data_IF_466011378505
#
_entry.id   IF_466011378505
#
_cell.length_a   1.000
_cell.length_b   1.000
_cell.length_c   1.000
_cell.angle_alpha   90.00
_cell.angle_beta   90.00
_cell.angle_gamma   90.00
#
_symmetry.space_group_name_H-M   'P 1'
#
loop_
_entity.id
_entity.type
_entity.pdbx_description
1 polymer ?
#
# COMPACT_ATOMS: atom_id res chain seq x y z
N UNK A 1 67.80 17.68 15.69
CA UNK A 1 67.57 17.37 16.90
C UNK A 1 66.70 16.43 17.30
N UNK A 2 67.05 15.20 17.64
CA UNK A 2 66.34 14.44 18.35
C UNK A 2 65.99 14.94 19.63
N UNK A 3 64.51 14.50 20.66
CA UNK A 3 64.50 14.15 21.81
C UNK A 3 63.49 12.77 21.98
N UNK A 4 63.60 12.10 22.20
CA UNK A 4 62.50 11.04 22.43
C UNK A 4 62.26 11.09 23.83
N UNK A 5 60.31 11.01 24.02
CA UNK A 5 60.05 11.00 25.32
C UNK A 5 59.03 9.33 25.25
N UNK A 6 59.46 7.70 25.76
CA UNK A 6 59.22 6.77 25.79
C UNK A 6 58.56 6.94 27.74
N UNK A 7 57.37 6.83 27.66
CA UNK A 7 56.26 6.43 29.06
C UNK A 7 56.08 4.71 28.86
N UNK A 8 56.17 4.32 29.56
CA UNK A 8 55.96 3.21 29.43
C UNK A 8 54.64 3.16 30.55
N UNK A 9 53.18 2.85 30.12
CA UNK A 9 51.62 2.53 31.41
C UNK A 9 51.99 0.86 30.76
N UNK A 10 51.87 0.87 32.36
CA UNK A 10 52.01 -1.00 32.57
C UNK A 10 50.53 -1.06 33.32
N UNK A 11 49.24 -1.04 32.32
CA UNK A 11 48.25 -1.79 32.64
C UNK A 11 48.01 -2.87 33.41
N UNK A 12 48.01 -2.71 34.59
CA UNK A 12 47.02 -4.05 35.42
C UNK A 12 46.18 -4.77 34.79
N UNK A 13 46.27 -5.73 34.65
CA UNK A 13 44.86 -7.10 34.45
C UNK A 13 43.71 -6.69 35.27
N UNK A 14 42.94 -6.52 35.19
CA UNK A 14 41.51 -6.17 35.86
C UNK A 14 40.94 -7.11 34.99
N UNK A 15 40.29 -8.26 35.92
CA UNK A 15 39.72 -9.43 35.54
C UNK A 15 38.48 -8.54 34.65
N UNK A 16 38.16 -9.02 33.21
CA UNK A 16 36.70 -8.72 32.25
C UNK A 16 35.41 -9.51 32.80
N UNK A 17 35.13 -9.11 33.89
CA UNK A 17 33.94 -9.63 34.31
C UNK A 17 32.51 -9.60 33.11
N UNK A 18 32.80 -11.08 32.95
CA UNK A 18 31.26 -11.62 32.12
C UNK A 18 30.28 -10.79 32.14
N UNK A 19 30.04 -9.73 30.94
CA UNK A 19 28.48 -9.52 30.82
C UNK A 19 27.92 -10.25 29.96
N UNK A 20 27.36 -11.09 30.54
CA UNK A 20 26.38 -11.97 29.94
C UNK A 20 25.36 -10.86 29.45
N UNK A 21 25.31 -11.57 27.86
CA UNK A 21 24.57 -10.55 27.35
C UNK A 21 22.94 -10.86 28.03
N UNK A 22 22.56 -10.32 28.68
CA UNK A 22 20.61 -10.48 29.32
C UNK A 22 20.26 -9.76 28.46
N UNK A 23 19.91 -9.98 27.21
CA UNK A 23 19.18 -10.14 26.49
C UNK A 23 18.02 -10.48 27.09
N UNK A 24 17.04 -10.57 28.18
CA UNK A 24 15.88 -10.87 28.38
C UNK A 24 15.01 -11.03 27.20
N UNK A 25 14.43 -12.04 27.06
CA UNK A 25 12.75 -11.75 25.63
C UNK A 25 11.84 -10.89 27.19
N UNK A 26 12.19 -9.63 27.19
CA UNK A 26 10.71 -8.96 27.22
C UNK A 26 10.00 -8.87 26.03
N UNK A 27 8.90 -9.99 26.95
CA UNK A 27 7.65 -10.01 26.29
C UNK A 27 6.69 -8.48 25.99
N UNK A 28 7.02 -8.44 24.52
CA UNK A 28 6.64 -7.26 23.73
C UNK A 28 5.30 -7.63 24.35
N UNK A 29 4.23 -6.81 24.84
CA UNK A 29 2.96 -6.32 24.92
C UNK A 29 2.61 -5.15 23.95
N UNK A 30 2.96 -5.48 22.70
CA UNK A 30 2.02 -4.81 21.94
C UNK A 30 2.26 -5.22 20.88
N UNK A 31 1.21 -5.17 19.87
CA UNK A 31 1.32 -6.11 18.71
C UNK A 31 2.45 -6.24 17.89
N UNK A 32 2.79 -7.11 17.44
CA UNK A 32 4.01 -6.72 16.02
C UNK A 32 3.53 -6.42 14.68
N UNK A 33 3.76 -5.06 14.80
CA UNK A 33 3.57 -4.55 13.29
C UNK A 33 4.51 -5.45 12.35
N UNK A 34 3.85 -6.12 11.56
CA UNK A 34 5.08 -6.24 10.03
C UNK A 34 4.98 -5.18 9.08
N UNK A 35 6.32 -4.69 9.06
CA UNK A 35 6.84 -3.43 8.13
C UNK A 35 7.19 -4.31 6.72
N UNK A 36 6.45 -3.81 6.28
CA UNK A 36 6.49 -4.71 4.68
C UNK A 36 7.03 -3.39 3.82
N UNK A 37 7.49 -3.72 2.13
CA UNK A 37 8.12 -2.62 1.36
C UNK A 37 7.47 -3.16 -0.49
N UNK A 38 6.45 -2.25 -0.95
CA UNK A 38 6.38 -2.53 -1.97
C UNK A 38 7.77 -2.47 -3.21
N UNK A 39 7.84 -4.01 -3.81
CA UNK A 39 8.44 -4.50 -4.68
C UNK A 39 7.87 -4.79 -6.55
N UNK A 40 8.43 -3.84 -7.12
CA UNK A 40 7.41 -4.15 -8.67
C UNK A 40 8.19 -5.26 -9.41
N UNK A 41 8.96 -6.11 -9.04
CA UNK A 41 9.55 -7.52 -9.46
C UNK A 41 11.06 -7.26 -10.52
N UNK A 42 11.64 -8.54 -11.15
CA UNK A 42 12.97 -7.87 -11.65
C UNK A 42 13.74 -7.17 -12.26
N UNK A 43 12.69 -6.01 -13.20
CA UNK A 43 12.68 -4.71 -13.40
C UNK A 43 12.81 -3.31 -13.00
N UNK A 44 12.46 -3.71 -11.39
CA UNK A 44 12.54 -2.83 -11.12
C UNK A 44 13.82 -2.45 -10.51
N UNK A 45 13.80 -1.01 -10.56
CA UNK A 45 15.71 -0.58 -10.13
C UNK A 45 15.84 -0.53 -8.51
N UNK A 46 14.58 -0.69 -7.87
CA UNK A 46 14.58 -0.85 -6.30
C UNK A 46 15.11 -2.24 -6.65
N UNK A 47 16.17 -2.81 -5.98
CA UNK A 47 16.27 -3.91 -5.33
C UNK A 47 16.17 -4.74 -4.26
N UNK A 48 15.82 -5.67 -4.25
CA UNK A 48 15.22 -6.52 -2.60
C UNK A 48 16.27 -6.47 -2.02
N UNK A 49 17.80 -6.70 -2.37
CA UNK A 49 18.69 -6.21 -1.90
C UNK A 49 19.00 -5.24 -1.07
N UNK A 50 18.52 -4.04 -1.60
CA UNK A 50 18.73 -3.10 -1.25
C UNK A 50 17.27 -2.50 0.44
N UNK A 51 16.44 -3.52 -0.44
CA UNK A 51 15.43 -3.64 1.23
C UNK A 51 15.41 -4.12 2.08
N UNK A 52 16.09 -5.22 2.05
CA UNK A 52 16.54 -6.04 2.82
C UNK A 52 17.61 -4.98 3.68
N UNK A 53 18.52 -4.21 3.35
CA UNK A 53 19.15 -3.81 4.32
C UNK A 53 18.36 -2.06 5.17
N UNK A 54 16.97 -1.83 4.81
CA UNK A 54 16.42 -1.28 5.65
C UNK A 54 15.79 -2.04 7.00
N UNK A 55 16.48 -1.60 8.10
CA UNK A 55 16.22 -1.77 9.59
C UNK A 55 14.32 -2.08 9.50
N UNK A 56 14.32 -3.45 10.25
CA UNK A 56 12.83 -3.34 10.45
C UNK A 56 12.20 -4.07 9.66
N UNK A 57 12.43 -3.77 7.84
CA UNK A 57 11.48 -4.65 6.75
C UNK A 57 11.85 -5.81 6.61
N UNK A 58 10.53 -6.97 6.88
CA UNK A 58 10.78 -8.32 6.62
C UNK A 58 9.77 -8.91 6.08
N UNK A 59 9.07 -8.41 4.98
CA UNK A 59 7.94 -8.82 4.35
C UNK A 59 7.72 -7.77 3.02
N UNK A 60 7.93 -8.56 1.52
CA UNK A 60 7.53 -7.91 0.62
C UNK A 60 6.17 -7.80 -0.08
N UNK A 61 5.58 -6.46 -0.45
CA UNK A 61 4.14 -6.55 -1.24
C UNK A 61 4.58 -6.63 -2.60
N UNK A 62 4.52 -7.25 -3.75
CA UNK A 62 4.48 -7.21 -5.11
C UNK A 62 3.18 -8.35 -5.45
N UNK A 63 3.33 -8.00 -6.78
CA UNK A 63 2.44 -8.99 -7.35
C UNK A 63 3.08 -9.72 -8.94
N UNK A 64 2.56 -10.44 -9.47
CA UNK A 64 2.35 -10.96 -11.49
C UNK A 64 2.54 -10.01 -12.15
N UNK A 65 3.01 -8.94 -12.47
CA UNK A 65 2.65 -8.01 -13.70
C UNK A 65 2.41 -8.13 -15.22
N UNK A 66 2.73 -9.35 -15.09
CA UNK A 66 2.80 -9.96 -17.00
C UNK A 66 1.58 -10.46 -17.53
N UNK A 67 0.62 -10.79 -16.07
CA UNK A 67 -0.80 -11.45 -16.42
C UNK A 67 -1.94 -10.65 -16.61
N UNK A 68 -2.35 -10.81 -17.36
CA UNK A 68 -3.88 -9.72 -17.67
C UNK A 68 -5.12 -9.88 -16.32
N UNK A 69 -5.03 -8.63 -15.91
CA UNK A 69 -6.65 -8.77 -15.07
C UNK A 69 -7.86 -9.75 -15.52
N UNK A 70 -8.12 -10.79 -14.20
CA UNK A 70 -9.18 -11.44 -14.45
C UNK A 70 -8.58 -12.86 -14.95
N UNK A 71 -7.26 -12.85 -15.45
CA UNK A 71 -6.65 -14.29 -15.88
C UNK A 71 -6.71 -15.20 -14.52
N UNK A 72 -5.75 -16.49 -14.60
CA UNK A 72 -5.89 -17.15 -13.70
C UNK A 72 -3.98 -16.92 -13.78
N UNK A 73 -3.33 -17.07 -12.59
CA UNK A 73 -2.13 -17.11 -12.21
C UNK A 73 -1.69 -18.67 -12.39
N UNK A 74 -0.41 -18.60 -13.08
CA UNK A 74 0.45 -20.28 -13.20
C UNK A 74 0.64 -20.29 -11.71
N UNK A 75 0.63 -21.64 -11.17
CA UNK A 75 1.35 -22.10 -10.02
C UNK A 75 2.99 -21.79 -9.90
N UNK A 76 3.80 -21.90 -11.30
CA UNK A 76 5.24 -21.48 -11.56
C UNK A 76 5.20 -20.08 -11.03
N UNK A 77 4.80 -19.04 -11.80
CA UNK A 77 5.26 -18.06 -11.87
C UNK A 77 5.06 -17.60 -10.40
N UNK A 78 3.94 -17.72 -9.54
CA UNK A 78 3.63 -17.79 -8.12
C UNK A 78 5.06 -18.07 -7.41
N UNK A 79 5.55 -19.32 -7.43
CA UNK A 79 6.33 -19.98 -6.71
C UNK A 79 8.06 -19.97 -7.10
N UNK A 80 8.10 -19.21 -8.30
CA UNK A 80 9.13 -18.29 -9.02
C UNK A 80 9.72 -17.15 -8.23
N UNK A 81 8.06 -15.98 -7.97
CA UNK A 81 8.52 -14.71 -7.52
C UNK A 81 8.81 -15.01 -6.24
N UNK A 82 7.93 -16.05 -5.58
CA UNK A 82 8.36 -16.42 -3.96
C UNK A 82 9.56 -16.90 -3.88
N UNK A 83 10.29 -17.74 -4.69
CA UNK A 83 11.72 -18.38 -4.50
C UNK A 83 12.51 -16.94 -4.49
N UNK A 84 12.41 -16.04 -5.18
CA UNK A 84 12.92 -14.85 -5.86
C UNK A 84 12.93 -14.05 -4.48
N UNK A 85 12.16 -13.58 -3.59
CA UNK A 85 11.77 -12.92 -2.46
C UNK A 85 12.02 -13.40 -1.41
N UNK A 86 12.07 -14.79 -1.11
CA UNK A 86 12.80 -15.50 0.01
C UNK A 86 14.22 -15.96 -0.12
N UNK A 87 14.89 -16.08 -1.31
CA UNK A 87 16.18 -15.91 -1.53
C UNK A 87 17.01 -14.48 -1.08
N UNK A 88 16.60 -13.47 -1.03
CA UNK A 88 16.88 -12.52 -0.55
C UNK A 88 16.82 -12.73 0.83
N UNK A 89 15.88 -13.30 1.51
CA UNK A 89 16.10 -13.19 2.71
C UNK A 89 14.57 -12.65 3.67
N UNK A 90 13.82 -12.28 2.63
CA UNK A 90 12.51 -11.61 2.98
C UNK A 90 11.22 -12.46 2.83
N UNK A 91 10.40 -11.97 3.46
CA UNK A 91 8.91 -13.01 3.25
C UNK A 91 7.71 -12.51 2.06
N UNK A 92 7.46 -13.83 1.56
CA UNK A 92 6.26 -13.66 0.52
C UNK A 92 4.73 -13.56 0.66
N UNK A 93 4.67 -12.29 1.64
CA UNK A 93 3.17 -12.32 2.44
C UNK A 93 2.04 -11.61 1.93
N UNK A 94 2.58 -10.43 1.01
CA UNK A 94 1.14 -9.57 0.79
C UNK A 94 0.92 -9.28 -0.80
N UNK A 95 0.04 -9.83 -1.24
CA UNK A 95 0.09 -9.24 -2.70
C UNK A 95 -0.98 -8.20 -2.84
N UNK A 96 -0.23 -7.37 -4.02
CA UNK A 96 -0.94 -6.10 -4.46
C UNK A 96 -0.03 -5.79 -5.86
N UNK A 97 -1.54 -5.97 -6.54
CA UNK A 97 -2.57 -6.73 -6.25
C UNK A 97 -2.76 -7.69 -7.34
N UNK A 98 -4.04 -8.50 -7.09
CA UNK A 98 -4.68 -9.65 -8.05
C UNK A 98 -5.77 -8.75 -8.65
N UNK A 99 -5.51 -7.98 -9.79
CA UNK A 99 -6.91 -7.08 -10.22
C UNK A 99 -8.09 -7.75 -10.63
N UNK A 100 -9.00 -6.82 -10.32
CA UNK A 100 -10.34 -6.96 -10.60
C UNK A 100 -10.80 -6.85 -12.53
N UNK A 101 -11.61 -7.72 -12.95
CA UNK A 101 -11.77 -7.34 -13.97
C UNK A 101 -13.07 -6.57 -14.17
N UNK A 102 -13.01 -5.76 -15.72
CA UNK A 102 -13.81 -4.63 -15.73
C UNK A 102 -15.11 -5.24 -15.61
N UNK A 103 -15.38 -6.86 -16.25
CA UNK A 103 -16.24 -7.07 -16.31
C UNK A 103 -17.28 -7.74 -15.07
N UNK A 104 -16.29 -7.48 -14.04
CA UNK A 104 -17.19 -7.72 -12.35
C UNK A 104 -17.48 -6.68 -12.09
N UNK A 105 -16.54 -5.44 -12.44
CA UNK A 105 -16.73 -3.92 -12.04
C UNK A 105 -18.33 -3.61 -12.19
N UNK A 106 -18.36 -3.90 -14.16
CA UNK A 106 -19.62 -3.70 -15.06
C UNK A 106 -21.15 -4.35 -14.81
N UNK A 107 -20.41 -5.63 -14.17
CA UNK A 107 -21.91 -6.87 -13.78
C UNK A 107 -22.03 -7.45 -15.36
N UNK A 108 -20.87 -7.45 -16.02
CA UNK A 108 -21.10 -8.33 -17.56
C UNK A 108 -21.34 -9.89 -17.44
N UNK A 109 -22.04 -10.80 -18.67
CA UNK A 109 -21.95 -11.91 -18.33
C UNK A 109 -20.88 -12.95 -18.31
N UNK A 110 -19.94 -12.25 -18.72
CA UNK A 110 -18.20 -13.14 -18.44
C UNK A 110 -18.11 -12.88 -16.90
N UNK A 111 -18.42 -11.78 -16.17
CA UNK A 111 -18.31 -11.66 -14.75
C UNK A 111 -17.77 -13.39 -13.88
N UNK A 112 -18.81 -14.02 -14.19
CA UNK A 112 -18.83 -14.91 -13.66
C UNK A 112 -17.23 -16.18 -13.85
N UNK A 113 -17.13 -15.97 -14.48
CA UNK A 113 -16.13 -16.85 -15.27
C UNK A 113 -14.58 -15.73 -14.54
N UNK A 114 -14.36 -14.76 -14.47
CA UNK A 114 -13.30 -14.09 -13.63
C UNK A 114 -13.55 -13.75 -12.54
N UNK A 115 -14.76 -14.15 -12.15
CA UNK A 115 -14.46 -14.97 -10.13
C UNK A 115 -14.17 -16.03 -9.77
N UNK A 116 -14.30 -16.68 -10.57
CA UNK A 116 -14.17 -17.84 -10.85
C UNK A 116 -12.64 -17.89 -10.84
N UNK A 117 -11.76 -17.63 -11.39
CA UNK A 117 -10.24 -17.29 -11.79
C UNK A 117 -9.68 -16.71 -10.17
N UNK A 118 -10.70 -15.53 -10.17
CA UNK A 118 -9.99 -14.76 -8.83
C UNK A 118 -10.07 -15.71 -7.53
N UNK A 119 -10.90 -16.36 -7.26
CA UNK A 119 -10.95 -17.58 -6.12
C UNK A 119 -9.80 -18.91 -6.43
N UNK A 120 -9.45 -18.90 -7.74
CA UNK A 120 -8.65 -19.71 -8.55
C UNK A 120 -7.09 -19.48 -7.54
N UNK A 121 -7.03 -17.85 -7.90
CA UNK A 121 -5.87 -16.95 -7.71
C UNK A 121 -5.99 -17.26 -5.94
N UNK A 122 -6.65 -17.20 -5.00
CA UNK A 122 -6.61 -16.87 -4.04
C UNK A 122 -6.12 -18.32 -3.48
N UNK A 123 -6.69 -19.39 -3.95
CA UNK A 123 -6.45 -20.80 -3.57
C UNK A 123 -4.76 -20.61 -3.42
N UNK A 124 -4.40 -20.89 -4.83
CA UNK A 124 -2.70 -20.59 -5.32
C UNK A 124 -2.07 -20.04 -4.59
N UNK A 125 -2.13 -18.47 -4.35
CA UNK A 125 -1.95 -17.90 -3.34
C UNK A 125 -1.47 -18.25 -1.82
N UNK A 126 -2.70 -18.85 -1.54
CA UNK A 126 -2.49 -19.44 0.15
C UNK A 126 -2.03 -20.65 0.39
N UNK A 127 -1.60 -21.26 -0.73
CA UNK A 127 -0.79 -22.44 -0.75
C UNK A 127 0.96 -21.64 -1.12
N UNK A 128 0.87 -20.87 -1.78
CA UNK A 128 2.45 -20.17 -1.27
C UNK A 128 2.80 -19.33 -0.22
N UNK A 129 1.65 -19.46 0.51
CA UNK A 129 2.39 -18.72 2.27
C UNK A 129 1.63 -17.21 1.98
N UNK A 130 0.75 -16.37 0.87
CA UNK A 130 0.21 -15.36 1.31
C UNK A 130 -1.05 -14.99 2.29
N UNK A 131 -1.12 -14.37 3.03
CA UNK A 131 -1.72 -14.10 4.07
C UNK A 131 -2.40 -12.82 3.84
N UNK A 132 -2.22 -11.76 3.05
CA UNK A 132 -3.10 -10.69 2.51
C UNK A 132 -3.17 -10.49 0.91
N UNK A 133 -4.24 -10.28 0.36
CA UNK A 133 -4.45 -9.61 -1.11
C UNK A 133 -5.17 -8.35 -0.83
N UNK A 134 -4.37 -7.66 -1.16
CA UNK A 134 -5.00 -6.30 -1.85
C UNK A 134 -5.06 -6.09 -3.02
N UNK A 135 -6.44 -5.53 -3.34
CA UNK A 135 -7.46 -5.23 -4.27
C UNK A 135 -7.85 -3.82 -4.36
N UNK A 136 -8.42 -3.65 -5.42
CA UNK A 136 -9.32 -2.16 -5.82
C UNK A 136 -10.24 -2.61 -6.88
N UNK A 137 -11.19 -1.98 -6.67
CA UNK A 137 -12.87 -1.71 -7.15
C UNK A 137 -12.77 -0.71 -8.23
N UNK A 138 -12.22 0.05 -8.44
CA UNK A 138 -11.77 1.88 -8.89
C UNK A 138 -12.18 1.15 -10.84
N UNK A 139 -13.22 1.84 -10.98
CA UNK A 139 -13.84 1.21 -12.60
C UNK A 139 -12.15 1.99 -13.84
N UNK A 140 -11.74 1.69 -14.47
CA UNK A 140 -11.10 1.78 -15.64
C UNK A 140 -9.60 2.18 -15.12
N UNK A 141 -9.44 3.33 -14.50
CA UNK A 141 -8.26 3.84 -13.86
C UNK A 141 -7.59 3.45 -12.46
N UNK A 142 -6.74 2.80 -12.01
CA UNK A 142 -6.64 3.11 -10.64
C UNK A 142 -6.13 4.61 -10.08
N UNK A 143 -4.98 4.35 -9.15
CA UNK A 143 -4.59 5.46 -8.79
C UNK A 143 -4.38 6.47 -9.94
N UNK A 144 -4.90 7.83 -9.54
CA UNK A 144 -4.87 9.00 -10.93
C UNK A 144 -3.99 10.36 -10.02
N UNK A 145 -3.08 10.44 -10.54
CA UNK A 145 -1.93 11.53 -10.86
C UNK A 145 -2.36 12.71 -11.99
N UNK A 146 -2.47 13.88 -11.72
CA UNK A 146 -1.94 14.61 -12.73
C UNK A 146 -0.31 14.94 -13.74
N UNK A 147 0.43 14.98 -12.52
CA UNK A 147 1.56 15.08 -12.85
C UNK A 147 2.90 14.02 -12.02
N UNK A 148 3.31 13.64 -12.16
CA UNK A 148 4.71 12.78 -12.07
C UNK A 148 5.98 13.18 -11.47
N UNK A 149 6.03 14.41 -11.67
CA UNK A 149 7.42 14.41 -11.54
C UNK A 149 7.35 16.37 -11.06
N UNK A 150 6.05 16.43 -10.55
CA UNK A 150 6.43 17.92 -9.64
C UNK A 150 7.69 18.14 -8.87
N UNK A 151 8.20 19.31 -9.50
CA UNK A 151 9.61 19.83 -8.65
C UNK A 151 8.97 19.93 -7.22
N UNK A 152 9.06 20.11 -6.04
CA UNK A 152 9.37 20.84 -4.59
C UNK A 152 10.50 21.90 -4.60
N UNK A 153 9.91 22.71 -3.33
CA UNK A 153 11.28 23.66 -3.45
C UNK A 153 12.56 23.36 -2.84
N UNK A 154 12.89 21.78 -2.20
CA UNK A 154 14.20 21.50 -1.73
C UNK A 154 14.57 20.99 -3.13
N UNK A 155 14.38 20.76 -4.35
CA UNK A 155 14.47 19.89 -5.54
C UNK A 155 14.33 18.30 -5.54
N UNK A 156 13.52 18.06 -4.81
CA UNK A 156 12.69 16.75 -4.90
C UNK A 156 11.69 16.54 -6.14
N UNK A 157 11.22 15.74 -6.58
CA UNK A 157 10.28 15.54 -7.48
C UNK A 157 8.90 15.11 -6.72
N UNK A 158 7.91 15.13 -6.93
CA UNK A 158 6.82 14.45 -6.11
C UNK A 158 5.52 14.10 -7.41
N UNK A 159 4.70 12.89 -7.12
CA UNK A 159 3.61 12.88 -7.49
C UNK A 159 2.44 13.94 -6.80
N UNK A 160 1.83 14.31 -7.97
CA UNK A 160 0.51 15.51 -7.89
C UNK A 160 -0.67 15.34 -7.85
N UNK A 161 -1.49 15.80 -7.65
CA UNK A 161 -3.27 15.91 -8.41
C UNK A 161 -3.55 17.60 -8.23
N UNK A 162 -3.45 18.32 -9.09
CA UNK A 162 -4.33 19.86 -9.60
C UNK A 162 -5.09 19.25 -10.16
N UNK A 163 -6.37 19.36 -9.49
CA UNK A 163 -7.72 20.05 -10.12
C UNK A 163 -7.88 20.52 -11.64
N UNK A 164 -6.97 21.96 -11.53
CA UNK A 164 -6.34 22.50 -12.58
C UNK A 164 -6.60 22.27 -13.96
N UNK A 165 -5.32 20.98 -13.62
CA UNK A 165 -4.90 20.09 -14.33
C UNK A 165 -5.52 19.03 -14.97
N UNK A 166 -6.65 18.67 -14.30
CA UNK A 166 -7.29 17.35 -14.67
C UNK A 166 -8.41 17.97 -15.04
N UNK A 167 -9.16 19.36 -14.62
CA UNK A 167 -9.97 19.67 -15.77
C UNK A 167 -9.43 19.72 -17.67
N UNK A 168 -8.11 20.12 -17.60
CA UNK A 168 -7.90 20.00 -19.08
C UNK A 168 -7.05 18.82 -19.53
N UNK A 169 -7.29 17.63 -18.98
CA UNK A 169 -7.46 16.36 -19.73
C UNK A 169 -8.66 15.46 -20.09
N UNK A 170 -8.35 14.66 -20.92
CA UNK A 170 -9.50 14.61 -21.82
C UNK A 170 -9.04 13.22 -22.08
N UNK A 171 -8.98 11.65 -21.27
CA UNK A 171 -8.78 10.63 -21.35
C UNK A 171 -8.89 9.75 -22.28
N UNK A 172 -9.92 10.24 -23.64
CA UNK A 172 -10.58 9.72 -24.60
C UNK A 172 -9.75 10.79 -26.07
N UNK A 173 -8.91 11.47 -26.29
CA UNK A 173 -7.94 12.03 -27.14
C UNK A 173 -6.55 11.62 -27.17
N UNK A 174 -6.02 10.80 -25.83
CA UNK A 174 -4.92 10.20 -25.69
C UNK A 174 -3.75 11.20 -25.90
N UNK A 175 -3.02 10.42 -25.55
CA UNK A 175 -2.02 11.52 -24.75
C UNK A 175 -2.00 11.85 -23.33
N UNK A 176 -3.09 10.85 -22.81
CA UNK A 176 -2.55 10.90 -21.02
C UNK A 176 -1.37 9.83 -20.63
N UNK A 177 -0.48 10.16 -20.05
CA UNK A 177 0.44 9.05 -19.08
C UNK A 177 0.63 9.18 -17.74
N UNK A 178 -1.13 8.62 -17.50
CA UNK A 178 -1.52 8.22 -16.03
C UNK A 178 -0.68 6.85 -15.13
N UNK A 179 -0.18 7.60 -14.30
CA UNK A 179 0.72 6.28 -13.82
C UNK A 179 0.07 5.73 -13.03
N UNK A 180 0.37 3.93 -13.61
CA UNK A 180 -0.37 2.83 -13.25
C UNK A 180 -0.86 2.10 -14.23
N UNK A 181 -1.19 2.64 -15.22
CA UNK A 181 -2.21 2.30 -16.52
C UNK A 181 -2.21 2.81 -17.84
N UNK A 182 -1.39 3.71 -18.10
CA UNK A 182 -1.31 3.85 -19.30
C UNK A 182 -0.99 3.10 -20.60
N UNK A 183 -0.98 1.61 -20.52
CA UNK A 183 -0.74 0.34 -21.09
C UNK A 183 -1.26 -0.25 -21.14
N UNK A 184 -2.87 -0.13 -20.52
CA UNK A 184 -3.41 -0.99 -20.65
C UNK A 184 -4.61 -1.42 -21.90
N UNK A 185 -5.03 -0.42 -22.21
CA UNK A 185 -6.14 0.37 -23.59
C UNK A 185 -5.68 1.07 -24.45
N UNK A 186 -6.33 0.35 -25.77
CA UNK A 186 -5.93 1.23 -26.55
C UNK A 186 -6.91 2.40 -26.70
N UNK A 187 -7.16 3.38 -27.51
CA UNK A 187 -8.35 4.65 -27.32
C UNK A 187 -9.44 3.74 -27.62
N UNK A 188 -9.72 2.85 -28.48
CA UNK A 188 -10.93 2.02 -29.12
C UNK A 188 -11.29 1.43 -27.58
N UNK A 189 -10.74 0.46 -27.60
CA UNK A 189 -11.39 -0.31 -26.14
C UNK A 189 -11.72 0.60 -24.97
N UNK A 190 -10.53 2.08 -24.78
CA UNK A 190 -11.03 2.96 -23.85
C UNK A 190 -12.68 3.97 -24.48
N UNK A 191 -12.58 4.13 -24.93
CA UNK A 191 -13.53 4.47 -25.81
C UNK A 191 -15.05 3.79 -25.09
N UNK A 192 -15.04 2.82 -25.75
CA UNK A 192 -16.19 0.86 -25.63
C UNK A 192 -16.19 0.79 -24.04
N UNK A 193 -14.93 1.14 -22.94
CA UNK A 193 -15.57 0.64 -21.62
C UNK A 193 -16.21 1.97 -20.96
N UNK A 194 -16.22 3.21 -21.17
CA UNK A 194 -16.46 4.78 -21.28
C UNK A 194 -17.72 4.47 -21.47
N UNK A 195 -18.31 4.32 -22.69
CA UNK A 195 -19.92 4.06 -23.28
C UNK A 195 -20.37 3.23 -22.50
N UNK A 196 -19.93 1.79 -21.67
CA UNK A 196 -20.22 0.53 -20.92
C UNK A 196 -20.30 1.45 -19.66
N UNK A 197 -19.92 1.95 -19.20
CA UNK A 197 -19.49 2.84 -17.55
C UNK A 197 -20.75 3.89 -17.69
N UNK A 198 -20.90 4.30 -18.56
CA UNK A 198 -21.74 5.62 -18.81
C UNK A 198 -23.43 5.08 -18.30
N UNK A 199 -23.74 3.51 -18.26
CA UNK A 199 -25.05 3.06 -18.02
C UNK A 199 -24.53 2.34 -16.40
N UNK A 200 -23.56 2.90 -15.26
CA UNK A 200 -23.09 2.08 -14.31
C UNK A 200 -23.02 3.18 -13.24
N UNK A 201 -24.08 3.66 -12.19
CA UNK A 201 -23.85 4.50 -11.49
C UNK A 201 -23.09 3.82 -10.65
N UNK A 202 -23.22 4.45 -9.38
CA UNK A 202 -22.78 4.02 -7.72
C UNK A 202 -23.24 3.26 -6.91
N UNK A 203 -24.72 2.92 -7.72
CA UNK A 203 -25.69 1.70 -6.55
C UNK A 203 -25.76 0.17 -7.41
N UNK A 204 -25.42 0.85 -9.05
CA UNK A 204 -24.88 -0.53 -9.83
C UNK A 204 -23.55 -1.03 -9.25
N UNK A 205 -22.58 -0.10 -9.46
CA UNK A 205 -20.93 -0.79 -8.73
C UNK A 205 -21.48 -1.16 -7.48
N UNK A 206 -22.26 -0.97 -6.46
CA UNK A 206 -22.23 -1.11 -5.18
C UNK A 206 -23.17 -2.61 -5.36
N UNK A 207 -23.39 -2.95 -6.08
CA UNK A 207 -24.74 -4.45 -6.11
C UNK A 207 -23.45 -5.57 -6.94
N UNK A 208 -22.51 -4.57 -7.78
CA UNK A 208 -21.35 -5.45 -8.27
C UNK A 208 -20.59 -5.86 -7.19
N UNK A 209 -19.81 -4.96 -6.55
CA UNK A 209 -19.19 -5.08 -5.69
C UNK A 209 -19.53 -6.31 -4.40
N UNK A 210 -21.06 -6.07 -4.10
CA UNK A 210 -21.56 -6.91 -3.26
C UNK A 210 -21.45 -8.48 -3.75
N UNK A 211 -22.30 -8.60 -5.25
CA UNK A 211 -22.31 -10.20 -5.86
C UNK A 211 -20.44 -10.34 -5.45
N UNK A 212 -19.61 -9.83 -6.23
CA UNK A 212 -17.91 -10.30 -6.05
C UNK A 212 -18.03 -10.46 -4.68
N UNK A 213 -17.72 -9.71 -3.81
CA UNK A 213 -17.74 -10.02 -2.13
C UNK A 213 -18.18 -11.32 -1.80
N UNK A 214 -19.34 -11.53 -2.13
CA UNK A 214 -20.33 -12.69 -1.91
C UNK A 214 -19.64 -13.92 -2.23
N UNK A 215 -18.46 -14.14 -3.61
CA UNK A 215 -18.41 -15.25 -4.00
C UNK A 215 -17.20 -15.47 -3.07
N UNK A 216 -15.98 -14.48 -3.33
CA UNK A 216 -14.42 -14.42 -3.44
C UNK A 216 -14.17 -14.45 -1.23
N UNK A 217 -15.23 -13.91 -0.14
CA UNK A 217 -14.96 -14.37 0.64
C UNK A 217 -15.00 -15.09 1.60
N UNK A 218 -15.94 -16.45 1.28
CA UNK A 218 -16.02 -17.71 1.93
C UNK A 218 -14.46 -18.54 1.21
N UNK A 219 -14.48 -18.20 0.15
CA UNK A 219 -12.49 -18.68 0.20
C UNK A 219 -12.06 -18.81 0.45
N UNK A 220 -11.62 -16.98 0.26
CA UNK A 220 -10.77 -16.66 1.28
C UNK A 220 -10.74 -16.89 2.92
N UNK A 221 -11.83 -17.03 3.48
CA UNK A 221 -11.59 -17.60 5.11
C UNK A 221 -11.43 -19.07 4.75
N UNK A 222 -11.62 -20.15 3.63
CA UNK A 222 -11.24 -21.57 3.47
C UNK A 222 -9.73 -21.45 3.58
N UNK A 223 -9.48 -20.53 2.71
CA UNK A 223 -7.81 -20.39 2.45
C UNK A 223 -7.08 -19.34 3.25
N UNK A 224 -7.61 -19.11 4.58
CA UNK A 224 -7.04 -18.02 5.81
C UNK A 224 -6.16 -17.20 5.07
N UNK A 225 -7.02 -16.09 3.91
CA UNK A 225 -5.95 -15.40 3.16
C UNK A 225 -7.28 -14.50 3.66
N UNK A 226 -6.84 -12.84 3.85
CA UNK A 226 -7.18 -11.87 4.39
C UNK A 226 -7.51 -10.80 2.90
N UNK A 227 -8.71 -10.94 2.69
CA UNK A 227 -8.84 -9.76 1.19
C UNK A 227 -8.87 -8.36 1.99
N UNK A 228 -8.16 -7.50 1.14
CA UNK A 228 -7.84 -6.05 1.83
C UNK A 228 -8.53 -5.04 0.32
N UNK A 229 -9.34 -4.53 0.90
CA UNK A 229 -9.85 -3.73 -0.32
C UNK A 229 -9.15 -1.96 0.25
N UNK A 230 -8.39 -1.43 -1.35
CA UNK A 230 -8.03 -0.11 -1.16
C UNK A 230 -8.94 0.41 -1.59
N UNK A 231 -9.14 1.96 -0.66
CA UNK A 231 -10.14 2.50 -0.87
C UNK A 231 -9.66 3.81 -2.34
N UNK A 232 -10.62 4.40 -3.33
CA UNK A 232 -10.66 4.98 -4.65
C UNK A 232 -9.45 5.85 -4.39
N UNK A 233 -8.54 6.17 -5.13
CA UNK A 233 -7.75 6.90 -5.26
C UNK A 233 -7.45 8.10 -6.55
N UNK A 234 -8.14 9.03 -6.96
CA UNK A 234 -8.73 9.99 -5.75
C UNK A 234 -10.00 9.84 -4.76
N UNK A 235 -10.42 9.83 -3.86
CA UNK A 235 -11.76 9.49 -3.30
C UNK A 235 -12.83 10.26 -3.92
N UNK A 236 -13.28 10.85 -4.71
CA UNK A 236 -13.64 10.90 -5.32
C UNK A 236 -14.32 10.66 -6.67
N UNK A 237 -15.31 11.05 -7.84
CA UNK A 237 -15.39 10.37 -8.77
C UNK A 237 -14.54 11.17 -10.10
N UNK A 238 -14.32 10.72 -11.04
CA UNK A 238 -13.11 11.59 -11.97
C UNK A 238 -13.75 11.10 -13.41
N UNK A 239 -13.13 11.80 -14.16
CA UNK A 239 -13.70 11.69 -15.75
C UNK A 239 -15.26 11.10 -16.35
N UNK A 240 -16.17 11.29 -14.98
CA UNK A 240 -17.84 10.61 -15.12
C UNK A 240 -17.67 9.10 -14.63
N UNK A 241 -16.71 8.87 -13.93
CA UNK A 241 -16.47 7.18 -13.74
C UNK A 241 -17.11 7.46 -11.70
N UNK A 242 -17.93 6.36 -11.51
CA UNK A 242 -17.99 6.74 -10.12
C UNK A 242 -16.90 5.78 -9.27
N UNK A 243 -17.05 6.46 -8.02
CA UNK A 243 -16.22 5.94 -6.93
C UNK A 243 -16.95 5.42 -5.78
N UNK A 244 -17.18 4.42 -4.93
CA UNK A 244 -17.44 3.77 -3.77
C UNK A 244 -16.65 3.92 -2.75
N UNK A 245 -15.56 3.73 -2.73
CA UNK A 245 -14.82 3.30 -1.07
C UNK A 245 -13.95 4.56 -1.20
N UNK A 246 -14.90 5.86 -0.75
CA UNK A 246 -14.28 7.11 -0.34
C UNK A 246 -14.23 8.10 0.66
N UNK A 247 -15.09 7.38 2.00
CA UNK A 247 -15.04 7.72 2.61
C UNK A 247 -16.04 6.64 4.44
N UNK A 248 -16.31 7.22 5.28
CA UNK A 248 -16.45 6.03 6.36
C UNK A 248 -17.48 5.96 6.18
N UNK A 249 -18.85 6.35 5.79
CA UNK A 249 -19.67 5.70 5.45
C UNK A 249 -19.73 5.01 4.54
N UNK A 250 -18.52 4.46 3.39
CA UNK A 250 -18.85 3.84 2.59
C UNK A 250 -18.18 2.87 2.90
N UNK A 251 -17.18 3.07 3.85
CA UNK A 251 -16.55 1.69 4.41
C UNK A 251 -17.65 0.99 5.50
N UNK A 252 -18.76 1.44 6.04
CA UNK A 252 -19.02 1.10 6.95
C UNK A 252 -20.12 0.04 6.13
N UNK A 253 -20.45 0.20 4.66
CA UNK A 253 -21.25 -0.12 3.77
C UNK A 253 -20.51 -1.47 3.28
N UNK A 254 -19.23 -0.98 3.50
CA UNK A 254 -18.71 -2.25 2.27
C UNK A 254 -18.20 -3.46 3.56
N UNK A 255 -18.21 -3.35 4.70
CA UNK A 255 -17.87 -3.98 5.48
C UNK A 255 -18.84 -4.81 6.07
N UNK A 256 -20.15 -4.14 6.06
CA UNK A 256 -21.75 -4.98 6.17
C UNK A 256 -22.05 -6.12 4.79
N UNK A 257 -21.64 -5.36 3.97
CA UNK A 257 -22.18 -6.16 2.45
C UNK A 257 -21.93 -7.86 2.20
N UNK A 258 -20.70 -7.91 3.16
CA UNK A 258 -19.83 -9.30 3.73
C UNK A 258 -19.91 -9.43 5.06
N UNK A 259 -20.15 -9.70 6.37
CA UNK A 259 -19.40 -9.31 7.80
C UNK A 259 -18.92 -10.58 7.77
N UNK A 260 -17.64 -10.24 7.72
CA UNK A 260 -16.79 -11.16 7.60
C UNK A 260 -15.30 -10.80 8.20
N UNK A 261 -14.54 -11.49 9.15
CA UNK A 261 -12.92 -10.86 9.65
C UNK A 261 -12.20 -10.72 8.58
N UNK A 262 -12.34 -11.78 7.52
CA UNK A 262 -11.32 -11.75 6.04
C UNK A 262 -11.98 -10.69 5.16
N UNK A 263 -12.82 -9.98 5.02
CA UNK A 263 -13.00 -8.56 4.27
C UNK A 263 -12.75 -7.71 5.06
N UNK A 264 -11.76 -7.32 4.90
CA UNK A 264 -11.11 -5.43 5.08
C UNK A 264 -10.91 -4.57 4.42
N UNK A 265 -9.76 -3.81 5.05
CA UNK A 265 -9.17 -2.61 4.52
C UNK A 265 -7.77 -3.14 3.93
N UNK A 266 -7.16 -2.40 2.83
CA UNK A 266 -5.85 -1.98 2.87
C UNK A 266 -6.14 -0.79 3.19
N UNK A 267 -6.01 0.26 4.54
CA UNK A 267 -6.52 1.48 4.96
C UNK A 267 -4.85 2.35 4.32
N UNK A 268 -5.60 3.00 3.55
CA UNK A 268 -4.41 4.03 2.91
C UNK A 268 -4.13 5.46 3.35
N UNK A 269 -3.85 6.11 4.10
CA UNK A 269 -3.55 7.23 4.99
C UNK A 269 -3.63 8.67 3.88
N UNK A 270 -3.21 8.70 2.72
CA UNK A 270 -2.98 9.86 1.71
C UNK A 270 -4.11 9.54 1.16
N UNK A 271 -4.78 8.31 0.87
CA UNK A 271 -5.98 8.10 -0.55
C UNK A 271 -7.20 8.82 0.68
N UNK A 272 -7.26 8.46 2.09
CA UNK A 272 -8.85 8.95 2.47
C UNK A 272 -8.44 10.10 3.15
N UNK A 273 -6.95 10.81 3.33
CA UNK A 273 -6.80 11.79 3.80
C UNK A 273 -6.62 13.06 2.57
N UNK A 274 -6.75 12.57 1.63
CA UNK A 274 -6.53 13.94 0.40
C UNK A 274 -7.95 14.42 -0.57
N UNK A 275 -9.35 13.75 0.35
CA UNK A 275 -10.72 13.95 0.10
C UNK A 275 -10.34 15.66 1.07
N UNK A 276 -10.13 15.41 2.12
CA UNK A 276 -10.00 16.79 3.19
C UNK A 276 -11.09 16.82 4.17
N UNK A 277 -12.24 15.81 3.51
CA UNK A 277 -13.58 15.77 4.38
C UNK A 277 -13.39 14.12 5.39
N UNK A 278 -12.79 13.60 5.37
CA UNK A 278 -12.58 12.44 6.00
C UNK A 278 -11.48 13.09 7.25
N UNK A 279 -12.16 12.15 8.43
CA UNK A 279 -11.42 11.89 9.63
C UNK A 279 -10.84 10.72 9.86
N UNK A 280 -9.20 11.33 9.14
CA UNK A 280 -8.48 9.98 9.46
C UNK A 280 -8.03 9.17 10.68
N UNK A 281 -7.96 9.99 11.52
CA UNK A 281 -8.04 9.74 13.28
C UNK A 281 -8.69 8.67 13.59
N UNK A 282 -10.24 8.92 13.58
CA UNK A 282 -11.32 8.72 14.33
C UNK A 282 -11.60 7.20 12.84
N UNK A 283 -11.34 7.52 12.24
CA UNK A 283 -11.33 6.15 10.88
C UNK A 283 -9.82 5.76 11.19
N UNK A 284 -9.41 5.61 11.72
CA UNK A 284 -7.91 4.41 12.23
C UNK A 284 -8.11 4.08 13.11
N UNK A 285 -8.95 4.90 14.38
CA UNK A 285 -9.13 4.36 15.65
C UNK A 285 -10.47 3.18 15.62
N UNK A 286 -11.82 3.58 14.64
CA UNK A 286 -12.57 2.60 14.39
C UNK A 286 -12.47 1.39 13.79
N UNK A 287 -11.68 1.38 12.88
CA UNK A 287 -11.50 0.17 11.62
C UNK A 287 -10.12 -0.53 12.32
N UNK A 288 -9.53 -0.53 12.96
CA UNK A 288 -8.01 -1.12 13.62
C UNK A 288 -9.28 -1.56 14.89
N UNK A 289 -9.52 -0.92 16.32
CA UNK A 289 -10.47 -1.25 16.95
C UNK A 289 -11.05 -2.42 16.73
N UNK A 290 -11.83 -2.65 15.40
CA UNK A 290 -12.49 -3.77 14.61
C UNK A 290 -11.93 -5.04 14.06
N UNK A 291 -10.43 -4.83 14.33
CA UNK A 291 -9.51 -5.44 13.34
C UNK A 291 -10.08 -6.15 12.16
N UNK A 292 -10.45 -4.73 11.22
CA UNK A 292 -11.02 -4.87 9.64
C UNK A 292 -9.48 -4.07 8.94
N UNK A 293 -8.58 -3.52 9.69
CA UNK A 293 -7.38 -2.96 8.58
C UNK A 293 -6.47 -4.07 8.42
N UNK A 294 -6.12 -4.99 7.50
CA UNK A 294 -5.24 -6.20 7.11
C UNK A 294 -4.04 -5.39 6.66
N UNK A 295 -4.13 -3.87 6.27
CA UNK A 295 -2.82 -3.82 5.61
C UNK A 295 -3.37 -2.18 5.52
N UNK A 296 -2.32 -1.94 6.01
CA UNK A 296 -1.87 -0.42 5.94
C UNK A 296 -0.49 0.55 5.05
N UNK A 297 -1.27 1.42 4.64
CA UNK A 297 -0.62 2.21 3.40
C UNK A 297 -0.45 3.55 4.28
N UNK A 298 0.96 3.91 5.29
CA UNK A 298 1.07 4.71 5.41
C UNK A 298 1.70 5.90 4.31
N UNK A 299 1.29 7.10 4.60
CA UNK A 299 0.91 8.23 3.04
C UNK A 299 0.83 9.48 4.08
N UNK A 300 2.00 10.28 3.79
CA UNK A 300 1.71 11.84 3.81
C UNK A 300 1.19 12.58 2.72
N UNK A 301 0.05 13.26 2.67
CA UNK A 301 0.01 14.21 1.47
C UNK A 301 -0.01 15.59 2.15
N UNK A 302 -0.38 16.57 1.52
CA UNK A 302 -0.03 17.98 1.39
C UNK A 302 -0.93 18.73 0.59
N UNK A 303 -2.25 18.73 1.77
CA UNK A 303 -3.68 19.64 1.01
C UNK A 303 -3.31 21.31 0.43
N UNK A 304 -4.05 21.24 -0.54
CA UNK A 304 -3.57 22.65 -1.12
C UNK A 304 -5.00 23.65 -0.70
N UNK A 305 -5.64 24.65 -0.86
CA UNK A 305 -6.94 25.22 -0.68
C UNK A 305 -8.27 24.82 -1.22
N UNK A 306 -7.46 25.12 -2.79
CA UNK A 306 -8.48 24.16 -4.19
C UNK A 306 -9.24 23.03 -3.90
N UNK A 307 -8.09 22.45 -2.55
CA UNK A 307 -8.73 20.50 -2.91
C UNK A 307 -7.75 19.93 -3.74
N UNK A 308 -6.71 20.50 -4.26
CA UNK A 308 -5.39 20.09 -5.18
C UNK A 308 -4.71 19.03 -3.86
N UNK A 309 -3.67 18.32 -3.97
CA UNK A 309 -2.37 17.93 -3.17
C UNK A 309 -1.18 17.22 -3.49
N UNK A 310 -0.42 17.57 -3.44
CA UNK A 310 1.02 17.12 -3.40
C UNK A 310 1.25 15.64 -2.71
N UNK A 311 2.12 14.83 -2.91
CA UNK A 311 2.89 13.85 -1.71
C UNK A 311 4.03 14.24 -1.54
N UNK A 312 3.75 13.74 -0.18
CA UNK A 312 4.93 15.06 0.62
C UNK A 312 5.80 13.34 1.76
N UNK A 313 6.65 13.86 2.14
CA UNK A 313 8.00 13.00 3.50
C UNK A 313 6.71 12.30 3.80
N UNK A 314 6.88 11.21 4.82
CA UNK A 314 6.33 10.54 5.82
C UNK A 314 5.90 11.51 7.03
N UNK A 315 6.89 12.29 7.34
CA UNK A 315 7.26 13.46 8.37
C UNK A 315 5.73 13.99 8.69
N UNK A 316 5.54 14.04 9.73
CA UNK A 316 3.98 14.66 9.27
C UNK A 316 4.03 16.22 9.44
N UNK A 317 5.07 16.80 9.93
CA UNK A 317 5.24 18.72 9.51
C UNK A 317 5.69 18.87 8.03
N UNK A 318 5.83 17.74 7.26
CA UNK A 318 5.77 18.45 5.53
C UNK A 318 4.76 17.59 4.81
N UNK A 319 3.53 17.46 5.51
CA UNK A 319 2.46 17.08 5.13
C UNK A 319 0.66 18.16 5.81
N UNK A 320 -0.06 16.95 5.30
CA UNK A 320 -1.39 17.74 6.30
C UNK A 320 -1.69 16.07 7.42
N UNK A 321 -1.11 14.96 7.41
CA UNK A 321 -1.80 14.01 8.45
C UNK A 321 -0.79 13.99 9.39
N UNK A 322 -1.06 14.11 10.94
CA UNK A 322 -0.52 13.53 11.70
C UNK A 322 -0.11 12.06 11.74
N UNK A 323 1.06 11.40 11.49
CA UNK A 323 1.47 10.47 11.20
C UNK A 323 1.87 9.76 12.38
N UNK A 324 2.43 10.74 13.43
CA UNK A 324 2.75 9.86 14.99
C UNK A 324 1.28 9.64 15.41
N UNK A 325 0.24 10.61 15.36
CA UNK A 325 -1.00 10.20 15.79
C UNK A 325 -1.96 8.91 15.22
N UNK A 326 -1.81 8.90 14.05
CA UNK A 326 -2.10 7.68 13.55
C UNK A 326 -1.20 6.25 13.48
N UNK A 327 0.11 6.22 14.16
CA UNK A 327 0.33 5.05 14.70
C UNK A 327 0.50 4.60 16.50
N UNK A 328 -0.20 6.23 16.60
CA UNK A 328 -0.43 6.04 18.34
C UNK A 328 -1.70 5.81 18.71
N UNK A 329 -2.54 5.93 17.51
CA UNK A 329 -3.79 4.97 17.37
C UNK A 329 -3.60 3.65 17.23
N UNK A 330 -2.92 3.00 16.16
CA UNK A 330 -2.80 1.50 15.86
C UNK A 330 -1.94 0.91 16.88
N UNK A 331 -1.28 1.38 17.43
CA UNK A 331 -0.44 0.91 18.27
C UNK A 331 -1.20 0.58 19.72
N UNK A 332 -2.17 1.75 20.06
CA UNK A 332 -3.15 1.48 21.28
C UNK A 332 -3.83 0.12 21.26
N UNK A 333 -4.80 0.28 19.62
CA UNK A 333 -5.53 -0.80 19.28
C UNK A 333 -5.06 -2.47 19.07
N UNK A 334 -3.51 -2.22 19.24
CA UNK A 334 -2.99 -3.73 19.24
C UNK A 334 -2.78 -4.30 17.65
N UNK A 335 -2.33 -3.09 17.01
CA UNK A 335 -2.45 -3.60 15.38
C UNK A 335 -1.51 -4.61 14.91
N UNK A 336 -1.56 -6.05 14.19
CA UNK A 336 -1.03 -7.00 13.88
C UNK A 336 -0.51 -6.83 12.90
N UNK A 337 -1.36 -6.09 11.93
CA UNK A 337 -1.38 -6.52 10.59
C UNK A 337 0.35 -5.63 9.72
N UNK A 338 -0.15 -5.92 8.03
CA UNK A 338 0.89 -5.47 7.64
C UNK A 338 1.09 -4.33 6.87
N UNK A 339 2.68 -3.31 7.40
CA UNK A 339 2.15 -1.59 7.15
C UNK A 339 3.55 -1.31 6.19
N UNK A 340 3.54 -0.82 5.39
CA UNK A 340 4.21 0.11 4.29
C UNK A 340 4.75 1.23 4.30
N UNK A 341 5.50 1.84 4.20
CA UNK A 341 5.77 3.43 3.92
C UNK A 341 5.20 3.42 2.31
N UNK A 342 3.81 3.80 2.18
CA UNK A 342 3.56 4.20 0.52
C UNK A 342 4.03 4.75 -0.62
N UNK A 343 3.41 5.74 -1.05
CA UNK A 343 4.33 6.61 -2.08
C UNK A 343 4.89 7.57 -0.93
N UNK A 344 6.31 7.71 -1.64
CA UNK A 344 7.37 8.90 -1.53
C UNK A 344 7.44 10.19 -2.60
N UNK A 345 8.70 11.04 -2.41
CA UNK A 345 9.17 11.83 -3.50
C UNK A 345 9.84 11.22 -4.16
N UNK A 346 10.96 11.47 -4.90
CA UNK A 346 11.72 11.13 -5.53
C UNK A 346 13.22 11.73 -5.24
N UNK A 347 13.80 11.79 -4.62
CA UNK A 347 14.72 12.30 -3.52
C UNK A 347 16.36 11.82 -4.20
N UNK A 348 17.44 13.01 -4.17
CA UNK A 348 18.84 12.67 -4.34
C UNK A 348 19.15 12.03 -5.66
N UNK A 349 18.36 12.49 -6.43
CA UNK A 349 18.65 12.17 -7.92
C UNK A 349 18.66 10.64 -8.27
N UNK A 350 17.69 9.90 -7.43
CA UNK A 350 17.09 8.20 -7.28
C UNK A 350 16.41 8.46 -9.53
N UNK A 351 16.76 7.43 -9.54
CA UNK A 351 15.85 6.89 -10.97
C UNK A 351 14.92 5.90 -10.63
N UNK A 352 13.98 5.76 -10.99
CA UNK A 352 12.84 4.37 -11.03
C UNK A 352 11.41 5.04 -11.48
N UNK A 353 10.46 3.83 -10.59
CA UNK A 353 8.94 4.25 -11.24
C UNK A 353 8.99 5.65 -9.85
N UNK A 354 7.86 6.75 -10.73
CA UNK A 354 7.63 7.89 -9.69
C UNK A 354 7.09 7.78 -8.91
N UNK A 355 7.18 7.99 -7.44
CA UNK A 355 6.61 8.12 -5.85
C UNK A 355 6.83 6.50 -5.57
N UNK A 356 7.83 5.44 -5.93
CA UNK A 356 8.15 4.15 -5.81
C UNK A 356 9.53 4.69 -5.77
N UNK A 357 10.43 5.09 -5.80
CA UNK A 357 11.84 5.28 -5.37
C UNK A 357 12.53 4.44 -3.68
N UNK A 358 13.25 4.27 -3.89
CA UNK A 358 13.82 3.80 -2.58
C UNK A 358 14.79 4.18 -1.59
N UNK A 359 14.99 5.65 -1.89
CA UNK A 359 15.46 6.64 -0.45
C UNK A 359 14.13 6.82 0.65
N UNK A 360 13.40 7.99 -0.34
CA UNK A 360 12.49 8.82 0.52
C UNK A 360 11.43 7.59 1.49
N UNK A 361 11.30 6.21 0.80
CA UNK A 361 10.61 4.89 1.50
C UNK A 361 11.11 4.71 2.20
N UNK A 362 12.74 4.78 2.30
CA UNK A 362 13.44 3.87 3.26
C UNK A 362 13.93 4.51 4.42
N UNK A 363 13.52 6.34 4.68
CA UNK A 363 13.47 7.04 5.07
C UNK A 363 12.27 7.30 6.19
N UNK A 364 11.24 6.76 5.40
CA UNK A 364 9.52 6.82 6.08
C UNK A 364 9.12 5.88 6.60
N UNK A 365 9.68 4.31 6.01
CA UNK A 365 9.93 3.08 6.79
C UNK A 365 11.17 3.15 8.19
N UNK A 366 11.24 4.23 8.18
CA UNK A 366 12.89 4.33 9.33
C UNK A 366 12.03 5.54 10.49
N UNK A 367 11.21 6.32 9.76
CA UNK A 367 10.33 6.94 10.85
C UNK A 367 9.02 6.43 11.57
N UNK A 368 8.31 5.46 10.84
CA UNK A 368 7.86 4.69 11.46
C UNK A 368 8.03 3.97 12.23
N UNK A 369 9.14 3.15 11.82
CA UNK A 369 9.86 2.31 13.25
C UNK A 369 10.25 3.07 14.34
N UNK A 370 10.72 4.04 14.24
CA UNK A 370 11.36 5.08 15.27
C UNK A 370 9.55 4.81 16.11
N UNK A 371 8.84 5.78 15.74
CA UNK A 371 7.51 5.92 16.22
C UNK A 371 7.02 4.85 17.21
N UNK A 372 6.94 3.40 16.52
CA UNK A 372 6.64 2.28 16.80
C UNK A 372 7.12 1.95 18.24
N UNK A 373 8.70 2.14 17.81
CA UNK A 373 9.98 1.43 18.78
C UNK A 373 9.12 2.40 20.32
N UNK A 374 9.34 3.54 19.56
CA UNK A 374 9.28 4.69 20.90
C UNK A 374 7.71 4.50 22.17
N UNK A 375 6.08 4.11 20.90
CA UNK A 375 4.98 3.67 21.88
C UNK A 375 5.77 2.70 22.64
N UNK A 376 6.13 1.48 22.08
CA UNK A 376 6.49 0.29 22.97
C UNK A 376 7.04 0.73 24.18
N UNK A 377 8.26 1.33 23.69
CA UNK A 377 8.92 1.18 25.11
C UNK A 377 8.59 2.50 26.62
N UNK A 378 7.31 3.26 25.78
CA UNK A 378 6.88 4.11 26.99
C UNK A 378 5.48 3.51 27.26
N UNK A 379 5.36 2.61 27.37
CA UNK A 379 3.99 1.93 27.49
C UNK A 379 4.12 1.53 29.12
N UNK A 380 5.01 2.33 30.24
CA UNK A 380 5.27 2.28 31.86
C UNK A 380 4.10 3.27 32.36
#
# INVERSE_FOLDING_TARGET
MFYKYKKLFVFGRKSIGNYATGWTNTLFYGGIMKLSFRWYGSDDPVKLGYIRQIPGIKSIVTAIYDIQAGEKWSPDSIMQLKEQVEKSGLKFDVIESVPVHEDIKLGLPERDRYIENYKENIKLLSKAGVKVICYNFMPVFDWTRTQVDKVLEDGSTALVYYKEQLEKMDPLKGGLSLPGWDVSYTKKQLKDIFEKYSRVDEEVLWRNLEYFLKEIIPVAEQCDVRMAIHPDDPPWPIFGLPRIITNELNIDRLLKLVDSKYNGLTFCTGTLGSGGFNNILEMVDKYSAQGRIHFMHVRNVKLLEDGSFEESAHYSPCGSLDIVEIMRILHKNGFEGYLRPDHGRMIWGESGRPGYGLYDRALGAMYITGIWETLTKLKD
#
